data_IF_791704117530
#
_entry.id   IF_791704117530
#
_cell.length_a   1.000
_cell.length_b   1.000
_cell.length_c   1.000
_cell.angle_alpha   90.00
_cell.angle_beta   90.00
_cell.angle_gamma   90.00
#
_symmetry.space_group_name_H-M   'P 1'
#
loop_
_entity.id
_entity.type
_entity.pdbx_description
1 polymer ?
#
# COMPACT_ATOMS: atom_id res chain seq x y z
N UNK A 1 8.04 -1.45 16.04
CA UNK A 1 7.78 -0.01 15.32
C UNK A 1 5.99 -0.04 15.28
N UNK A 2 5.15 0.89 15.78
CA UNK A 2 4.17 0.92 15.88
C UNK A 2 3.43 1.77 14.31
N UNK A 3 3.09 0.80 13.76
CA UNK A 3 2.48 1.19 11.94
C UNK A 3 0.58 1.68 12.21
N UNK A 4 0.58 2.67 11.90
CA UNK A 4 -0.96 2.65 11.61
C UNK A 4 -1.26 2.45 10.04
N UNK A 5 -2.00 1.64 9.30
CA UNK A 5 -2.17 1.67 8.48
C UNK A 5 -3.71 2.11 7.54
N UNK A 6 -3.76 2.61 6.46
CA UNK A 6 -5.23 3.48 6.12
C UNK A 6 -5.29 2.89 4.82
N UNK A 7 -6.34 2.48 3.90
CA UNK A 7 -7.02 2.41 2.62
C UNK A 7 -8.45 2.11 2.70
N UNK A 8 -8.90 2.81 1.61
CA UNK A 8 -9.99 2.85 0.68
C UNK A 8 -10.87 3.69 1.51
N UNK A 9 -11.15 4.10 2.26
CA UNK A 9 -12.01 4.56 2.99
C UNK A 9 -11.81 5.76 3.75
N UNK A 10 -12.18 6.88 3.50
CA UNK A 10 -12.09 8.29 3.97
C UNK A 10 -12.83 8.33 5.04
N UNK A 11 -13.49 7.59 5.43
CA UNK A 11 -14.52 7.68 6.38
C UNK A 11 -13.43 7.25 7.77
N UNK A 12 -12.86 6.80 7.67
CA UNK A 12 -11.50 6.10 8.85
C UNK A 12 -11.08 7.72 9.43
N UNK A 13 -11.31 8.72 9.51
CA UNK A 13 -10.90 9.83 9.80
C UNK A 13 -11.39 10.33 11.61
N UNK A 14 -13.35 9.78 11.04
CA UNK A 14 -14.13 9.77 12.13
C UNK A 14 -14.09 8.84 13.26
N UNK A 15 -13.17 7.38 13.21
CA UNK A 15 -12.69 6.59 13.89
C UNK A 15 -11.66 5.98 14.54
N UNK A 16 -10.45 7.24 13.94
CA UNK A 16 -9.29 7.46 14.40
C UNK A 16 -8.84 7.45 16.23
N UNK A 17 -8.06 6.53 16.65
CA UNK A 17 -7.83 6.88 17.86
C UNK A 17 -6.67 7.37 18.30
N UNK A 18 -6.15 8.15 19.35
CA UNK A 18 -5.10 9.37 19.54
C UNK A 18 -3.90 8.28 20.13
N UNK A 19 -4.31 7.13 19.35
CA UNK A 19 -3.20 6.33 19.88
C UNK A 19 -1.42 6.67 19.11
N UNK A 20 -0.20 7.17 19.94
CA UNK A 20 0.82 7.82 18.97
C UNK A 20 1.55 6.56 18.30
N UNK A 21 1.58 7.06 17.20
CA UNK A 21 2.50 5.96 16.02
C UNK A 21 3.92 6.26 15.01
N UNK A 22 4.72 5.35 15.21
CA UNK A 22 5.63 5.26 14.65
C UNK A 22 5.49 5.91 13.38
N UNK A 23 5.02 5.33 12.58
CA UNK A 23 5.03 5.86 11.12
C UNK A 23 3.46 5.75 10.66
N UNK A 24 3.23 6.00 9.79
CA UNK A 24 1.84 6.08 9.11
C UNK A 24 1.61 5.88 7.04
N UNK A 25 1.15 4.63 7.22
CA UNK A 25 1.09 4.20 5.48
C UNK A 25 0.37 4.19 5.06
N UNK A 26 -0.48 4.88 3.77
CA UNK A 26 -1.31 4.77 3.23
C UNK A 26 -1.14 4.47 1.82
N UNK A 27 -2.20 3.02 1.66
CA UNK A 27 -2.39 1.95 0.35
C UNK A 27 -3.19 2.68 -0.77
N UNK A 28 -3.71 4.27 -0.63
CA UNK A 28 -4.48 4.48 -1.62
C UNK A 28 -5.52 4.73 -2.25
N UNK A 29 -6.50 5.07 -2.67
CA UNK A 29 -7.85 5.82 -2.78
C UNK A 29 -8.43 6.38 -1.14
N UNK A 30 -7.40 7.26 -1.08
CA UNK A 30 -7.42 8.26 -0.43
C UNK A 30 -7.63 9.86 -0.40
N UNK A 31 -8.43 10.43 0.33
CA UNK A 31 -7.51 12.23 -0.05
C UNK A 31 -7.01 12.10 0.68
N UNK A 32 -5.91 13.32 0.38
CA UNK A 32 -4.69 13.78 1.02
C UNK A 32 -4.70 14.36 2.07
N UNK A 33 -6.12 15.15 2.57
CA UNK A 33 -6.58 15.54 3.81
C UNK A 33 -7.17 14.70 4.57
N UNK A 34 -7.24 13.46 4.21
CA UNK A 34 -7.71 12.24 5.52
C UNK A 34 -6.38 11.98 5.70
N UNK A 35 -5.57 11.64 5.32
CA UNK A 35 -4.09 11.09 5.13
C UNK A 35 -3.09 11.99 6.83
N UNK A 36 -3.82 13.11 5.97
CA UNK A 36 -3.20 14.18 7.05
C UNK A 36 -3.53 14.77 8.86
N UNK A 37 -5.34 14.41 8.71
CA UNK A 37 -6.02 14.40 9.56
C UNK A 37 -5.59 12.95 9.96
N UNK A 38 -5.52 12.00 9.48
CA UNK A 38 -4.98 10.85 10.38
C UNK A 38 -3.69 11.05 10.95
N UNK A 39 -2.48 11.90 10.38
CA UNK A 39 -1.25 11.68 10.88
C UNK A 39 -1.41 12.74 12.26
N UNK A 40 -2.00 14.07 12.11
CA UNK A 40 -2.45 14.71 13.08
C UNK A 40 -2.95 14.12 14.40
N UNK A 41 -3.81 13.20 14.32
CA UNK A 41 -4.59 12.31 15.46
C UNK A 41 -3.71 10.93 15.51
N UNK A 42 -3.41 10.43 15.27
CA UNK A 42 -2.72 9.59 15.52
C UNK A 42 -0.70 9.81 16.49
N UNK A 43 -0.55 11.43 16.18
CA UNK A 43 0.72 11.76 16.57
C UNK A 43 1.82 11.63 15.90
N UNK A 44 1.99 11.32 14.53
CA UNK A 44 2.49 10.80 13.41
C UNK A 44 2.93 11.38 12.77
N UNK A 45 4.57 11.70 12.64
CA UNK A 45 5.29 12.74 11.44
C UNK A 45 5.66 12.24 10.40
N UNK A 46 5.39 10.92 10.25
CA UNK A 46 6.80 10.23 9.51
C UNK A 46 5.00 9.50 8.40
N UNK A 47 5.15 9.92 7.29
CA UNK A 47 4.19 9.60 6.08
C UNK A 47 4.42 9.06 4.81
N UNK A 48 4.44 7.62 4.59
CA UNK A 48 4.65 7.04 3.76
C UNK A 48 3.12 6.50 2.74
N UNK A 49 3.32 7.01 1.41
CA UNK A 49 2.26 6.44 0.66
C UNK A 49 2.48 6.07 -0.46
N UNK A 50 0.98 5.31 -1.00
CA UNK A 50 0.93 5.20 -2.52
C UNK A 50 0.10 5.50 -2.61
N UNK A 51 -0.14 5.45 -4.45
CA UNK A 51 -1.80 6.54 -4.84
C UNK A 51 -2.45 4.72 -5.13
N UNK A 52 -3.87 5.20 -4.97
CA UNK A 52 -4.53 3.94 -6.07
C UNK A 52 -5.45 4.33 -6.94
N UNK A 53 -6.59 3.92 -7.90
CA UNK A 53 -6.92 4.06 -8.86
C UNK A 53 -8.01 5.14 -9.06
N UNK A 54 -8.40 5.43 -7.47
CA UNK A 54 -9.56 6.67 -7.48
C UNK A 54 -8.30 7.85 -7.35
N UNK A 55 -7.17 7.66 -6.68
CA UNK A 55 -6.38 9.11 -6.59
C UNK A 55 -6.37 10.43 -7.50
N UNK A 56 -6.50 11.07 -7.44
CA UNK A 56 -5.73 11.92 -8.49
C UNK A 56 -4.02 12.17 -9.06
N UNK A 57 -3.91 12.82 -10.37
CA UNK A 57 -3.08 12.32 -11.49
C UNK A 57 -1.28 13.09 -10.73
N UNK A 58 -1.92 13.74 -9.86
CA UNK A 58 -0.85 14.69 -9.04
C UNK A 58 0.27 14.20 -7.79
N UNK A 59 1.32 15.05 -7.29
CA UNK A 59 1.95 14.40 -6.34
C UNK A 59 1.49 14.73 -5.31
N UNK A 60 1.81 13.83 -3.87
CA UNK A 60 0.87 13.94 -3.34
C UNK A 60 1.98 15.31 -2.11
N UNK A 61 0.88 16.48 -1.21
CA UNK A 61 1.54 16.95 -0.43
C UNK A 61 2.58 16.66 0.48
N UNK A 62 3.12 17.66 0.44
CA UNK A 62 4.25 17.69 2.07
C UNK A 62 3.92 17.72 3.47
N UNK A 63 3.82 16.84 4.28
CA UNK A 63 5.24 15.90 4.50
C UNK A 63 4.55 14.49 3.82
N UNK A 64 3.68 13.78 3.40
CA UNK A 64 3.66 12.95 2.59
C UNK A 64 4.84 12.35 1.66
N UNK A 65 5.61 11.17 1.63
CA UNK A 65 6.47 10.46 1.02
C UNK A 65 5.78 9.49 0.31
N UNK A 66 5.82 9.49 -1.08
CA UNK A 66 5.55 9.02 -2.09
C UNK A 66 6.34 8.08 -2.22
N UNK A 67 5.98 6.64 -2.14
CA UNK A 67 7.13 4.92 -2.31
C UNK A 67 7.02 4.67 -3.65
N UNK A 68 6.33 4.88 -4.55
CA UNK A 68 6.18 4.39 -5.51
C UNK A 68 7.11 4.14 -6.28
N UNK A 69 7.59 3.11 -7.11
CA UNK A 69 9.20 2.62 -7.31
C UNK A 69 10.35 3.55 -6.25
N UNK A 70 10.03 3.39 -5.53
CA UNK A 70 10.89 4.10 -4.28
C UNK A 70 11.41 3.58 -3.01
N UNK A 71 12.66 3.42 -2.30
CA UNK A 71 12.65 3.11 -1.37
C UNK A 71 13.21 4.38 0.02
N UNK A 72 12.85 3.92 1.08
CA UNK A 72 12.94 4.70 2.06
C UNK A 72 13.60 3.96 3.61
N UNK A 73 14.18 4.06 4.02
CA UNK A 73 15.04 3.36 5.18
C UNK A 73 14.58 4.15 6.53
N UNK A 74 14.09 3.91 8.10
CA UNK A 74 13.61 4.34 9.07
C UNK A 74 14.16 3.10 9.94
N UNK A 75 14.77 3.73 10.89
CA UNK A 75 15.58 2.74 11.89
C UNK A 75 15.73 1.39 12.00
N UNK A 76 16.57 1.38 10.04
CA UNK A 76 17.25 -0.10 9.64
C UNK A 76 15.93 -0.54 8.77
N UNK A 77 14.82 -0.10 8.75
CA UNK A 77 13.77 -0.89 8.21
C UNK A 77 13.87 -0.08 6.80
N UNK A 78 13.48 -1.27 5.55
CA UNK A 78 13.36 -0.69 4.28
C UNK A 78 12.21 -0.62 4.06
N UNK A 79 11.22 -0.26 3.46
CA UNK A 79 9.94 0.79 2.85
C UNK A 79 10.27 1.01 1.37
N UNK A 80 9.40 0.56 0.60
CA UNK A 80 9.25 0.23 -0.54
C UNK A 80 7.85 0.30 -1.34
N UNK A 81 7.00 0.61 -2.25
CA UNK A 81 5.98 0.27 -2.80
C UNK A 81 5.71 0.55 -4.43
N UNK A 82 3.83 0.64 -4.54
CA UNK A 82 3.87 0.22 -6.00
C UNK A 82 2.70 1.11 -6.03
N UNK A 83 2.25 1.92 -6.59
CA UNK A 83 1.06 2.58 -7.07
C UNK A 83 -0.25 1.89 -8.12
N UNK A 84 -1.53 1.97 -7.98
CA UNK A 84 -2.13 1.82 -8.69
C UNK A 84 -3.00 0.03 -8.68
N UNK A 85 -4.08 0.26 -9.41
CA UNK A 85 -4.58 -1.14 -9.86
C UNK A 85 -4.27 -1.90 -11.73
N UNK A 86 -4.50 -3.22 -11.50
CA UNK A 86 -5.15 -3.44 -12.93
C UNK A 86 -5.43 -2.66 -13.71
N UNK A 87 -5.62 -2.72 -15.22
CA UNK A 87 -6.11 -1.89 -15.83
C UNK A 87 -7.46 -2.57 -16.60
N UNK A 88 -8.41 -2.31 -15.52
CA UNK A 88 -10.01 -2.69 -15.77
C UNK A 88 -10.88 -1.72 -17.27
N UNK A 89 -10.21 -0.54 -17.14
CA UNK A 89 -10.89 0.25 -18.30
C UNK A 89 -9.72 1.40 -19.02
N UNK A 90 -10.04 1.77 -19.85
CA UNK A 90 -9.30 2.04 -20.84
C UNK A 90 -8.69 3.96 -20.13
N UNK A 91 -9.60 4.22 -19.28
CA UNK A 91 -9.21 5.61 -18.74
C UNK A 91 -8.98 5.82 -17.01
N UNK A 92 -7.74 6.24 -16.56
CA UNK A 92 -7.61 6.35 -15.17
C UNK A 92 -6.14 6.87 -14.62
N UNK A 93 -6.54 7.38 -13.74
CA UNK A 93 -4.90 7.62 -13.08
C UNK A 93 -4.14 6.03 -12.65
N UNK A 94 -3.15 5.60 -12.98
CA UNK A 94 -2.58 4.81 -11.70
C UNK A 94 -3.21 3.39 -12.36
N UNK A 95 -3.12 3.39 -13.45
CA UNK A 95 -3.55 1.70 -14.28
C UNK A 95 -2.31 1.28 -15.40
N UNK A 96 -2.18 -0.32 -14.46
CA UNK A 96 -1.02 -0.99 -15.11
C UNK A 96 -1.73 -2.03 -16.18
N UNK A 97 -1.01 -2.45 -17.00
CA UNK A 97 -0.82 -3.94 -17.64
C UNK A 97 -0.29 -5.04 -16.38
N UNK A 98 -0.49 -5.96 -16.87
CA UNK A 98 0.60 -7.32 -16.26
C UNK A 98 1.93 -7.12 -16.61
N UNK A 99 2.21 -6.90 -18.09
CA UNK A 99 3.66 -7.03 -18.59
C UNK A 99 4.28 -5.52 -17.25
N UNK A 100 3.46 -4.35 -18.07
CA UNK A 100 4.19 -3.41 -17.33
C UNK A 100 4.50 -3.47 -16.05
N UNK A 101 3.91 -4.00 -15.14
CA UNK A 101 4.08 -4.00 -13.79
C UNK A 101 5.25 -5.16 -13.63
N UNK A 102 5.15 -6.36 -14.50
CA UNK A 102 6.99 -6.77 -14.60
C UNK A 102 7.92 -5.97 -15.12
N UNK A 103 7.99 -5.41 -15.74
CA UNK A 103 9.64 -4.79 -16.43
C UNK A 103 9.74 -3.33 -14.76
N UNK A 104 8.62 -2.85 -14.53
CA UNK A 104 8.97 -2.15 -13.53
C UNK A 104 9.36 -2.66 -12.66
N UNK A 105 9.14 -3.84 -11.92
CA UNK A 105 9.52 -4.59 -10.62
C UNK A 105 10.99 -5.55 -10.62
N UNK A 106 11.10 -5.64 -12.53
CA UNK A 106 12.40 -6.81 -12.77
C UNK A 106 13.63 -6.29 -11.76
N UNK A 107 13.40 -5.52 -11.84
CA UNK A 107 14.80 -4.72 -10.92
C UNK A 107 14.85 -3.72 -9.65
N UNK A 108 13.83 -3.90 -9.29
CA UNK A 108 13.38 -3.21 -7.86
C UNK A 108 14.08 -3.81 -6.84
N UNK A 109 14.69 -3.05 -5.65
CA UNK A 109 15.45 -3.43 -4.80
C UNK A 109 14.61 -4.52 -3.63
N UNK A 110 15.79 -5.17 -3.48
CA UNK A 110 14.82 -5.46 -1.43
C UNK A 110 14.57 -4.52 -1.07
N UNK A 111 13.07 -5.05 0.15
CA UNK A 111 12.86 -4.15 0.88
C UNK A 111 12.72 -4.79 1.92
N UNK A 112 12.47 -4.80 3.59
CA UNK A 112 11.57 -5.64 4.26
C UNK A 112 9.94 -5.36 4.61
N UNK A 113 9.49 -4.08 3.73
CA UNK A 113 7.89 -3.45 3.71
C UNK A 113 7.90 -3.37 2.41
N UNK A 114 6.97 -3.87 1.89
CA UNK A 114 6.25 -3.55 0.57
C UNK A 114 4.77 -2.98 0.74
N UNK A 115 4.83 -1.59 0.35
CA UNK A 115 3.21 -1.55 0.15
C UNK A 115 2.94 -1.42 -1.23
N UNK A 116 1.41 -1.51 -1.10
CA UNK A 116 0.67 -1.85 -2.80
C UNK A 116 -0.43 -1.23 -2.49
N UNK A 117 -0.98 -0.69 -3.76
CA UNK A 117 -2.83 -0.44 -3.55
C UNK A 117 -3.33 -1.70 -3.79
N UNK A 118 -3.16 -2.56 -5.12
CA UNK A 118 -3.60 -4.07 -5.70
C UNK A 118 -2.66 -4.88 -4.81
N UNK A 119 -3.27 -6.00 -5.27
CA UNK A 119 -2.86 -7.29 -4.11
C UNK A 119 -1.83 -7.75 -4.96
N UNK A 120 -1.29 -9.16 -4.79
CA UNK A 120 -1.02 -9.76 -5.37
C UNK A 120 -1.85 -10.98 -5.92
N UNK A 121 -1.50 -11.60 -7.01
CA UNK A 121 -2.58 -12.58 -7.88
C UNK A 121 -3.19 -13.39 -6.91
N UNK A 122 -4.04 -13.90 -7.04
CA UNK A 122 -4.82 -14.79 -6.19
C UNK A 122 -5.06 -15.13 -4.57
N UNK A 123 -4.40 -14.14 -4.17
CA UNK A 123 -4.16 -13.45 -3.42
C UNK A 123 -5.30 -12.13 -2.32
N UNK A 124 -6.29 -12.59 -1.97
CA UNK A 124 -7.17 -11.42 -1.00
C UNK A 124 -8.15 -11.13 -2.49
N UNK A 125 -7.86 -11.55 -3.66
CA UNK A 125 -8.62 -11.55 -5.11
C UNK A 125 -9.99 -11.33 -4.52
N UNK A 126 -11.10 -10.17 -5.01
CA UNK A 126 -12.73 -10.23 -4.94
C UNK A 126 -12.64 -10.94 -6.53
N UNK A 127 -13.89 -11.83 -6.62
CA UNK A 127 -14.51 -12.49 -8.12
C UNK A 127 -14.90 -11.21 -8.97
N UNK A 128 -14.29 -10.53 -9.41
CA UNK A 128 -14.34 -9.36 -10.11
C UNK A 128 -13.25 -8.89 -11.08
N UNK A 129 -13.51 -8.33 -12.22
CA UNK A 129 -12.66 -8.08 -13.03
C UNK A 129 -11.80 -6.81 -13.22
N UNK A 130 -12.61 -5.99 -11.52
CA UNK A 130 -11.97 -4.77 -11.23
C UNK A 130 -10.72 -5.55 -10.34
N UNK A 131 -10.62 -6.47 -9.43
CA UNK A 131 -10.24 -7.05 -8.30
C UNK A 131 -8.75 -7.86 -8.92
N UNK A 132 -8.71 -7.90 -9.90
CA UNK A 132 -7.62 -8.83 -10.51
C UNK A 132 -6.45 -8.10 -9.70
N UNK A 133 -5.28 -8.87 -8.88
CA UNK A 133 -4.24 -8.86 -8.78
C UNK A 133 -2.96 -8.73 -9.19
N UNK A 134 -2.04 -8.63 -9.23
CA UNK A 134 -0.40 -8.39 -10.07
C UNK A 134 0.36 -9.49 -9.67
N UNK A 135 0.55 -10.61 -10.95
CA UNK A 135 1.58 -11.55 -10.85
C UNK A 135 2.97 -10.94 -10.91
N UNK A 136 3.17 -9.87 -10.88
CA UNK A 136 4.63 -9.60 -10.30
C UNK A 136 4.72 -8.98 -8.82
N UNK A 137 4.17 -9.22 -8.43
CA UNK A 137 3.81 -8.97 -6.77
C UNK A 137 4.07 -10.29 -5.98
N UNK A 138 3.37 -11.68 -6.82
CA UNK A 138 4.15 -12.89 -6.31
C UNK A 138 5.55 -12.97 -6.88
N UNK A 139 5.90 -13.07 -7.90
CA UNK A 139 7.14 -12.46 -8.67
C UNK A 139 7.79 -12.37 -7.31
N UNK A 140 8.00 -11.01 -7.19
CA UNK A 140 8.75 -10.10 -6.10
C UNK A 140 8.72 -10.52 -5.12
N UNK A 141 7.83 -11.16 -4.40
CA UNK A 141 7.56 -11.77 -3.18
C UNK A 141 8.24 -13.11 -2.72
N UNK A 142 8.23 -14.07 -4.27
CA UNK A 142 9.11 -14.70 -4.14
C UNK A 142 10.33 -14.60 -4.31
N UNK A 143 10.91 -13.87 -5.04
CA UNK A 143 12.50 -13.25 -5.42
C UNK A 143 13.07 -12.56 -3.84
N UNK A 144 12.43 -11.99 -3.29
CA UNK A 144 12.51 -11.04 -2.36
C UNK A 144 12.04 -11.59 -0.69
N UNK A 145 11.22 -11.74 -0.69
CA UNK A 145 10.60 -12.43 0.87
C UNK A 145 10.59 -11.42 1.57
N UNK A 146 10.16 -10.03 1.47
CA UNK A 146 9.92 -9.27 2.58
C UNK A 146 9.13 -9.46 3.26
N UNK A 147 9.54 -8.83 4.65
CA UNK A 147 8.72 -9.41 6.48
C UNK A 147 7.38 -9.08 5.84
N UNK A 148 6.84 -8.04 5.33
CA UNK A 148 5.25 -7.78 4.96
C UNK A 148 5.21 -6.97 3.57
N UNK A 149 4.31 -7.82 2.79
CA UNK A 149 3.33 -7.27 1.83
C UNK A 149 2.05 -6.32 2.51
N UNK A 150 1.86 -5.33 2.05
CA UNK A 150 0.53 -4.67 2.75
C UNK A 150 -0.25 -3.77 1.28
N UNK A 151 -1.49 -4.26 1.16
CA UNK A 151 -2.13 -3.66 0.11
C UNK A 151 -3.79 -3.51 0.91
N UNK A 152 -3.74 -2.33 -0.21
CA UNK A 152 -5.46 -1.75 0.07
C UNK A 152 -5.98 -2.58 -1.45
N UNK A 153 -7.44 -1.79 -2.19
CA UNK A 153 -7.84 -2.20 -2.77
C UNK A 153 -9.00 -2.94 -3.12
N UNK A 154 -8.89 -4.63 -2.56
CA UNK A 154 -9.60 -5.45 -2.43
C UNK A 154 -10.52 -5.55 -1.53
N UNK A 155 -10.88 -4.17 -0.59
CA UNK A 155 -11.40 -4.12 0.35
C UNK A 155 -11.65 -5.14 1.64
N UNK A 156 -10.88 -5.73 2.01
CA UNK A 156 -10.67 -7.07 3.48
C UNK A 156 -9.76 -6.86 3.77
N UNK A 157 -9.68 -6.85 5.06
CA UNK A 157 -9.28 -7.06 6.21
C UNK A 157 -8.74 -8.76 6.33
N UNK A 158 -7.54 -9.30 6.01
CA UNK A 158 -7.21 -10.64 5.92
C UNK A 158 -5.47 -10.50 5.71
N UNK A 159 -5.05 -11.55 6.38
CA UNK A 159 -3.53 -12.21 6.26
C UNK A 159 -3.04 -13.64 5.91
N UNK A 160 -2.45 -13.34 5.17
CA UNK A 160 -1.81 -14.82 4.57
C UNK A 160 -0.26 -14.99 4.27
N UNK A 161 -0.05 -15.81 4.79
CA UNK A 161 1.62 -16.56 4.62
C UNK A 161 2.01 -17.08 3.51
N UNK A 162 2.75 -16.83 2.81
CA UNK A 162 3.35 -17.15 2.02
C UNK A 162 5.29 -17.28 1.65
N UNK A 163 5.50 -17.99 1.77
CA UNK A 163 7.34 -18.58 2.23
C UNK A 163 7.09 -17.64 3.44
N UNK A 164 8.23 -16.76 3.83
CA UNK A 164 8.06 -15.99 5.15
C UNK A 164 7.57 -14.36 4.88
N UNK A 165 6.89 -14.12 3.89
CA UNK A 165 6.16 -13.12 3.82
C UNK A 165 4.67 -13.07 4.20
N UNK A 166 4.67 -12.34 5.81
CA UNK A 166 2.74 -11.75 5.61
C UNK A 166 2.33 -10.78 4.72
N UNK A 167 1.35 -11.36 3.87
CA UNK A 167 0.78 -10.61 2.92
C UNK A 167 -0.49 -9.72 3.72
N UNK A 168 -1.20 -8.89 3.62
CA UNK A 168 -1.14 -8.28 5.03
C UNK A 168 -2.79 -7.33 3.93
N UNK A 169 -4.06 -7.72 3.65
CA UNK A 169 -4.93 -6.91 3.23
C UNK A 169 -5.68 -5.60 4.20
N UNK A 170 -5.69 -4.24 3.80
CA UNK A 170 -6.39 -3.40 4.32
C UNK A 170 -7.40 -3.30 4.11
N UNK A 171 -9.03 -2.63 4.88
CA UNK A 171 -9.75 -1.62 4.41
C UNK A 171 -10.20 -0.71 5.44
N UNK A 172 -10.23 0.24 5.84
CA UNK A 172 -10.82 1.15 6.79
C UNK A 172 -8.94 1.56 7.47
N UNK A 173 -8.93 1.04 8.20
CA UNK A 173 -7.88 1.07 9.36
C UNK A 173 -7.21 -0.15 9.91
N UNK A 174 -6.26 -0.32 10.02
CA UNK A 174 -5.16 -1.30 10.77
C UNK A 174 -4.08 -0.65 11.58
N UNK A 175 -3.58 -1.42 12.39
CA UNK A 175 -2.20 -1.41 13.23
C UNK A 175 -1.61 -2.26 13.48
N UNK A 176 -0.25 -2.22 12.91
CA UNK A 176 0.25 -3.62 12.59
C UNK A 176 1.57 -3.05 13.80
N UNK A 177 2.31 -4.16 14.28
CA UNK A 177 3.38 -3.77 15.42
C UNK A 177 4.02 -4.66 15.05
N UNK A 178 5.51 -4.14 14.31
CA UNK A 178 6.84 -4.80 14.01
C UNK A 178 7.82 -4.93 14.56
#
# INVERSE_FOLDING_TARGET
MKLLVLADDDGVRHELSSQPTDLLLCLGDLADLVILEAAKTAQCHRIFAVKGNHDGGGPFPTPIVDLHLAVQTIDGVRFGGFNGSWRYKPRGHYLYEQEEVADLLAGFPSVDVFLAHNSPRNIHERDTDVHVGFEAFNRYIERVQPRLFIHGHQHVNQDTLVGRTQVVGVFGQRRIQM
#
